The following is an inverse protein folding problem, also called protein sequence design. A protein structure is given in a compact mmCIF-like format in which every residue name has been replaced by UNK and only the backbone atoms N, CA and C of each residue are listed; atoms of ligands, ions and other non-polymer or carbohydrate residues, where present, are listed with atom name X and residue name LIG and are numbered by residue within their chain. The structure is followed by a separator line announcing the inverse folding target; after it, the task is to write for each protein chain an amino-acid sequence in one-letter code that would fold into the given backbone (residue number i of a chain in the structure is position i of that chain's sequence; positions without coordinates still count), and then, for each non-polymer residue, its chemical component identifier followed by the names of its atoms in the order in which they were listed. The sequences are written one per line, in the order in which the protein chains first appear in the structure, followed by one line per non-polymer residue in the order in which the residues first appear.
data_IF_926807119819
#
_entry.id   IF_926807119819
#
_cell.length_a   1.000
_cell.length_b   1.000
_cell.length_c   1.000
_cell.angle_alpha   90.00
_cell.angle_beta   90.00
_cell.angle_gamma   90.00
#
_symmetry.space_group_name_H-M   'P 1'
#
loop_
_entity.id
_entity.type
_entity.pdbx_description
1 polymer ?
#
# COMPACT_ATOMS: atom_id res chain seq x y z
N UNK A 1 -18.02 20.22 -26.84
CA UNK A 1 -18.47 19.53 -25.94
C UNK A 1 -17.62 17.92 -25.69
N UNK A 2 -17.53 17.61 -27.23
CA UNK A 2 -17.07 15.85 -26.79
C UNK A 2 -15.59 15.95 -26.08
N UNK A 3 -15.02 16.89 -26.65
CA UNK A 3 -13.01 17.50 -25.90
C UNK A 3 -13.08 17.74 -24.69
N UNK A 4 -13.97 18.36 -24.57
CA UNK A 4 -14.02 18.94 -22.66
C UNK A 4 -14.18 17.90 -21.95
N UNK A 5 -15.41 16.83 -22.16
CA UNK A 5 -15.44 15.48 -21.30
C UNK A 5 -14.38 14.61 -21.76
N UNK A 6 -13.92 14.47 -23.18
CA UNK A 6 -12.31 13.57 -23.17
C UNK A 6 -11.17 13.81 -22.09
N UNK A 7 -11.20 15.63 -21.95
CA UNK A 7 -9.78 15.88 -21.53
C UNK A 7 -10.55 15.86 -20.01
N UNK A 8 -12.04 15.83 -19.56
CA UNK A 8 -12.02 15.66 -18.09
C UNK A 8 -11.72 14.52 -17.69
N UNK A 9 -12.11 13.25 -18.27
CA UNK A 9 -12.13 11.99 -18.07
C UNK A 9 -10.60 11.68 -18.32
N UNK A 10 -10.31 12.14 -19.24
CA UNK A 10 -8.70 10.99 -19.04
C UNK A 10 -7.91 11.90 -17.99
N UNK A 11 -7.47 13.13 -17.55
CA UNK A 11 -7.57 13.71 -16.60
C UNK A 11 -7.39 13.12 -15.27
N UNK A 12 -9.30 12.79 -15.24
CA UNK A 12 -9.57 11.82 -13.85
C UNK A 12 -8.87 10.45 -14.10
N UNK A 13 -8.79 9.70 -14.89
CA UNK A 13 -8.21 8.53 -14.86
C UNK A 13 -7.03 8.71 -14.75
N UNK A 14 -5.79 9.56 -15.49
CA UNK A 14 -4.61 9.61 -14.97
C UNK A 14 -4.61 10.14 -13.54
N UNK A 15 -5.09 11.06 -13.16
CA UNK A 15 -4.90 11.33 -11.36
C UNK A 15 -5.33 10.04 -10.73
N UNK A 16 -6.38 9.13 -10.89
CA UNK A 16 -6.76 8.24 -10.60
C UNK A 16 -5.53 7.14 -9.99
N UNK A 17 -4.65 6.86 -11.53
CA UNK A 17 -3.44 6.22 -11.61
C UNK A 17 -2.75 6.37 -11.27
N UNK A 18 -2.27 7.79 -11.48
CA UNK A 18 -0.86 8.09 -10.20
C UNK A 18 -0.78 8.12 -8.60
N UNK A 19 -2.31 8.73 -8.32
CA UNK A 19 -2.56 8.68 -6.89
C UNK A 19 -2.72 7.36 -6.56
N UNK A 20 -2.87 6.75 -6.92
CA UNK A 20 -2.59 4.65 -6.83
C UNK A 20 -1.60 4.14 -6.33
N UNK A 21 -0.47 4.34 -7.52
CA UNK A 21 0.78 4.67 -7.62
C UNK A 21 1.32 5.21 -6.79
N UNK A 22 1.26 6.35 -6.04
CA UNK A 22 2.19 7.23 -5.31
C UNK A 22 1.60 6.12 -3.74
N UNK A 23 0.10 6.29 -3.47
CA UNK A 23 -0.12 5.66 -1.90
C UNK A 23 0.40 4.42 -1.95
N UNK A 24 0.59 3.38 -3.29
CA UNK A 24 1.18 1.95 -3.02
C UNK A 24 2.56 1.98 -2.45
N UNK A 25 3.47 2.53 -3.32
CA UNK A 25 5.02 2.82 -3.25
C UNK A 25 5.23 3.72 -1.68
N UNK A 26 4.60 4.37 -1.87
CA UNK A 26 4.28 5.27 -0.25
C UNK A 26 4.21 4.30 1.03
N UNK A 27 3.61 3.32 0.79
CA UNK A 27 3.02 1.99 2.10
C UNK A 27 4.09 1.03 1.60
N UNK A 28 4.77 0.86 0.53
CA UNK A 28 5.38 -0.15 0.82
C UNK A 28 7.20 0.21 0.98
N UNK A 29 7.42 1.62 1.85
CA UNK A 29 8.62 2.12 2.65
C UNK A 29 8.30 2.38 3.41
N UNK A 30 6.92 2.77 3.73
CA UNK A 30 6.98 3.54 5.27
C UNK A 30 6.88 2.46 6.72
N UNK A 31 7.58 2.61 7.53
CA UNK A 31 7.59 1.74 8.75
C UNK A 31 6.09 1.38 8.95
N UNK A 32 5.93 0.02 9.38
CA UNK A 32 4.77 -0.59 9.54
C UNK A 32 5.36 -1.49 11.16
N UNK A 33 3.73 -1.70 11.33
CA UNK A 33 3.58 -2.67 12.95
C UNK A 33 3.88 -3.91 12.41
N UNK A 34 4.15 -4.67 13.26
CA UNK A 34 4.94 -6.12 12.75
C UNK A 34 3.60 -7.40 12.38
N UNK A 35 2.36 -6.98 13.00
CA UNK A 35 1.21 -7.23 12.42
C UNK A 35 0.94 -7.16 11.25
N UNK A 36 1.26 -6.17 10.53
CA UNK A 36 1.19 -6.10 9.14
C UNK A 36 2.00 -6.60 8.35
N UNK A 37 3.18 -6.59 9.01
CA UNK A 37 4.86 -7.01 8.37
C UNK A 37 5.04 -8.46 7.20
N UNK A 38 3.31 -9.26 7.72
CA UNK A 38 3.25 -10.71 6.96
C UNK A 38 1.72 -10.48 6.56
N UNK A 39 1.68 -9.16 5.91
CA UNK A 39 0.27 -9.44 4.91
C UNK A 39 0.47 -9.84 3.26
N UNK A 40 0.22 -11.23 3.17
CA UNK A 40 0.19 -11.44 1.62
C UNK A 40 -0.72 -10.88 0.80
N UNK A 41 -1.93 -10.45 1.38
CA UNK A 41 -2.61 -9.53 0.82
C UNK A 41 -2.78 -8.68 -0.12
N UNK A 42 -1.97 -7.76 1.17
CA UNK A 42 -1.33 -6.26 0.46
C UNK A 42 -0.11 -6.82 -0.32
N UNK A 43 1.08 -6.82 -0.06
CA UNK A 43 2.37 -7.83 -0.96
C UNK A 43 1.62 -8.08 -2.66
N UNK A 44 0.96 -9.12 -2.64
CA UNK A 44 0.40 -9.01 -3.88
C UNK A 44 -0.77 -8.20 -4.50
N UNK A 45 -1.67 -7.27 -3.66
CA UNK A 45 -2.27 -6.19 -4.25
C UNK A 45 -1.40 -5.26 -4.64
N UNK A 46 -0.15 -4.37 -3.73
CA UNK A 46 0.61 -3.82 -3.88
C UNK A 46 2.04 -3.77 -5.10
N UNK A 47 2.48 -4.83 -5.20
CA UNK A 47 2.88 -5.81 -6.26
C UNK A 47 2.44 -5.53 -7.89
N UNK A 48 0.52 -5.79 -7.77
CA UNK A 48 0.04 -6.13 -8.76
C UNK A 48 -0.12 -4.28 -9.35
N UNK A 49 -0.48 -3.32 -8.41
CA UNK A 49 -0.79 -2.07 -9.14
C UNK A 49 0.94 -1.40 -9.16
N UNK A 50 2.01 -1.29 -8.57
CA UNK A 50 3.50 -1.01 -8.67
C UNK A 50 3.84 -1.79 -9.60
N UNK A 51 3.97 -2.82 -9.95
CA UNK A 51 4.54 -3.78 -10.04
C UNK A 51 6.13 -3.71 -9.42
N UNK A 52 6.39 -3.65 -8.17
CA UNK A 52 7.55 -3.33 -7.48
C UNK A 52 7.16 -4.86 -6.38
N UNK A 53 8.13 -5.48 -6.36
CA UNK A 53 8.36 -5.82 -4.60
C UNK A 53 8.23 -5.37 -3.50
N UNK A 54 8.14 -6.05 -2.74
CA UNK A 54 8.00 -4.69 -1.13
C UNK A 54 9.91 -5.26 -0.79
N UNK A 55 10.78 -4.36 -0.74
CA UNK A 55 11.98 -4.12 -0.39
C UNK A 55 12.15 -4.45 1.15
N UNK A 56 12.02 -5.21 2.26
CA UNK A 56 12.05 -5.73 3.44
C UNK A 56 12.89 -5.34 4.15
N UNK A 57 13.93 -4.83 3.45
CA UNK A 57 15.45 -4.06 3.84
C UNK A 57 15.16 -2.62 4.38
N UNK A 58 14.59 -1.96 3.28
CA UNK A 58 14.04 -0.30 3.01
C UNK A 58 12.81 0.10 4.32
N UNK A 59 12.35 -1.32 4.44
CA UNK A 59 10.79 -1.19 5.33
C UNK A 59 11.29 -1.65 6.89
N UNK A 60 11.07 -0.72 7.57
CA UNK A 60 11.57 -0.95 8.95
C UNK A 60 10.00 -0.88 9.52
N UNK A 61 10.42 -1.54 10.95
CA UNK A 61 9.06 -2.11 12.03
C UNK A 61 9.18 -0.60 12.50
N UNK A 62 8.01 -0.33 12.81
CA UNK A 62 7.89 1.79 13.74
C UNK A 62 8.00 1.06 15.33
N UNK A 63 8.06 0.02 15.23
CA UNK A 63 7.60 -0.39 17.09
C UNK A 63 8.34 -1.75 17.18
N UNK A 64 8.84 -2.05 18.19
CA UNK A 64 8.86 -3.53 18.25
C UNK A 64 8.37 -4.13 19.03
N UNK A 65 6.58 -3.81 20.08
CA UNK A 65 5.91 -4.53 20.54
C UNK A 65 5.02 -4.51 19.71
N UNK A 66 4.33 -5.96 20.09
CA UNK A 66 2.97 -6.32 19.39
C UNK A 66 2.37 -6.30 20.49
N UNK A 67 1.60 -5.37 20.54
CA UNK A 67 0.13 -4.92 20.96
C UNK A 67 -0.70 -6.44 21.60
N UNK A 68 -0.82 -7.42 20.71
CA UNK A 68 -1.29 -8.47 20.76
C UNK A 68 -1.07 -10.11 21.16
N UNK A 69 0.10 -10.00 21.44
CA UNK A 69 1.22 -10.65 22.38
C UNK A 69 0.54 -10.95 23.68
N UNK A 70 -0.38 -10.49 23.98
CA UNK A 70 -1.31 -11.27 25.44
C UNK A 70 -2.23 -12.72 24.82
N UNK A 71 -1.80 -13.41 25.46
CA UNK A 71 -2.20 -14.32 25.74
C UNK A 71 -3.89 -14.68 26.26
N UNK A 72 -4.21 -13.47 26.23
CA UNK A 72 -5.92 -13.83 26.10
C UNK A 72 -6.87 -13.70 24.78
N UNK A 73 -6.23 -13.95 23.57
CA UNK A 73 -6.60 -13.92 22.64
C UNK A 73 -7.45 -15.77 22.98
N UNK A 74 -8.40 -16.04 23.01
CA UNK A 74 -9.71 -17.59 22.44
C UNK A 74 -8.69 -17.92 21.39
N UNK A 75 -8.48 -19.72 21.03
CA UNK A 75 -8.32 -20.08 20.14
C UNK A 75 -9.63 -20.26 19.05
#
# INVERSE_FOLDING_TARGET
MAILFAVLLLGWVAASVIGSLAYFLGEQKKPIHERNWRSESFEKLAKSITGMEIDYSDRAPAYAMDAYTSRTLPQ
#
